data_IF_962216632461
#
_entry.id   IF_962216632461
#
_cell.length_a   1.000
_cell.length_b   1.000
_cell.length_c   1.000
_cell.angle_alpha   90.00
_cell.angle_beta   90.00
_cell.angle_gamma   90.00
#
_symmetry.space_group_name_H-M   'P 1'
#
loop_
_entity.id
_entity.type
_entity.pdbx_description
1 polymer ?
#
# COMPACT_ATOMS: atom_id res chain seq x y z
N UNK A 1 -12.76 18.94 -4.21
CA UNK A 1 -11.69 18.55 -4.25
C UNK A 1 -11.19 16.97 -4.96
N UNK A 2 -11.96 15.97 -3.95
CA UNK A 2 -11.88 14.50 -4.45
C UNK A 2 -12.02 14.27 -6.24
N UNK A 3 -12.77 15.38 -6.75
CA UNK A 3 -13.15 15.28 -7.97
C UNK A 3 -11.75 15.16 -9.00
N UNK A 4 -10.93 16.30 -8.68
CA UNK A 4 -9.97 16.56 -9.36
C UNK A 4 -8.96 16.00 -9.25
N UNK A 5 -8.37 15.25 -8.04
CA UNK A 5 -8.04 14.04 -7.28
C UNK A 5 -8.47 13.04 -8.30
N UNK A 6 -9.47 12.59 -8.34
CA UNK A 6 -10.11 11.26 -9.03
C UNK A 6 -8.97 11.68 -10.83
N UNK A 7 -9.47 12.51 -11.04
CA UNK A 7 -9.21 12.82 -12.97
C UNK A 7 -7.76 12.77 -12.88
N UNK A 8 -7.07 13.16 -12.11
CA UNK A 8 -5.73 13.30 -12.23
C UNK A 8 -4.75 11.98 -12.07
N UNK A 9 -5.30 11.26 -10.73
CA UNK A 9 -4.89 10.18 -10.77
C UNK A 9 -4.83 8.99 -11.70
N UNK A 10 -6.63 9.25 -12.62
CA UNK A 10 -6.94 8.26 -13.73
C UNK A 10 -6.18 8.80 -14.32
N UNK A 11 -5.35 9.61 -14.98
CA UNK A 11 -4.57 10.04 -15.84
C UNK A 11 -3.20 9.70 -15.43
N UNK A 12 -2.51 9.40 -14.46
CA UNK A 12 -1.18 8.85 -13.93
C UNK A 12 -1.38 7.25 -13.92
N UNK A 13 -2.31 6.81 -13.68
CA UNK A 13 -2.20 5.19 -13.55
C UNK A 13 -2.35 4.82 -15.01
N UNK A 14 -3.20 5.88 -16.19
CA UNK A 14 -2.89 5.32 -17.49
C UNK A 14 -1.43 5.24 -18.01
N UNK A 15 -0.68 6.01 -17.32
CA UNK A 15 0.76 5.81 -17.95
C UNK A 15 1.61 5.26 -17.17
N UNK A 16 0.95 4.54 -16.03
CA UNK A 16 1.65 3.42 -15.00
C UNK A 16 2.07 2.24 -15.72
N UNK A 17 0.56 1.42 -16.85
CA UNK A 17 0.95 0.18 -17.06
C UNK A 17 0.74 0.57 -18.85
N UNK A 18 1.60 -0.62 -19.24
CA UNK A 18 1.46 -1.04 -20.75
C UNK A 18 -0.11 -1.39 -20.72
N UNK A 19 -1.15 -1.49 -21.92
CA UNK A 19 -2.19 -1.84 -22.17
C UNK A 19 -1.61 -3.43 -22.61
N UNK A 20 -0.54 -3.67 -22.84
CA UNK A 20 -0.16 -5.21 -23.18
C UNK A 20 1.25 -5.02 -22.97
N UNK A 21 1.40 -6.60 -22.11
CA UNK A 21 2.62 -6.44 -22.15
C UNK A 21 3.26 -8.48 -21.99
N UNK A 22 4.35 -8.59 -22.84
CA UNK A 22 4.22 -9.92 -22.60
C UNK A 22 5.75 -10.34 -21.28
N UNK A 23 4.93 -11.53 -21.09
CA UNK A 23 5.54 -11.89 -19.95
C UNK A 23 5.59 -13.17 -19.56
N UNK A 24 6.73 -14.20 -19.43
CA UNK A 24 7.09 -15.20 -19.39
C UNK A 24 6.83 -16.12 -17.86
N UNK A 25 5.70 -16.85 -17.62
CA UNK A 25 5.37 -17.14 -16.07
C UNK A 25 6.45 -18.47 -16.10
N UNK A 26 7.04 -18.45 -14.74
CA UNK A 26 8.49 -19.13 -14.21
C UNK A 26 7.48 -20.67 -14.36
N UNK A 27 8.12 -21.08 -15.04
CA UNK A 27 8.25 -23.12 -15.91
C UNK A 27 7.59 -22.52 -17.21
N UNK A 28 6.85 -21.98 -17.75
CA UNK A 28 6.67 -21.51 -18.68
C UNK A 28 7.79 -21.20 -20.32
N UNK A 29 7.78 -22.12 -21.07
CA UNK A 29 8.79 -21.87 -22.14
C UNK A 29 7.99 -20.93 -23.26
N UNK A 30 7.12 -20.38 -23.24
CA UNK A 30 6.59 -19.75 -24.21
C UNK A 30 5.71 -17.94 -23.50
N UNK A 31 6.64 -16.96 -23.85
CA UNK A 31 5.43 -15.35 -23.20
C UNK A 31 4.13 -15.57 -23.13
N UNK A 32 3.07 -15.09 -22.46
CA UNK A 32 2.03 -14.99 -22.46
C UNK A 32 1.67 -13.36 -22.94
N UNK A 33 0.79 -13.22 -23.26
CA UNK A 33 0.55 -11.72 -23.20
C UNK A 33 -0.77 -11.31 -22.73
N UNK A 34 -0.43 -10.22 -22.00
CA UNK A 34 -1.32 -9.94 -20.62
C UNK A 34 -2.15 -8.58 -21.37
N UNK A 35 -3.55 -8.98 -21.28
CA UNK A 35 -4.07 -7.76 -21.84
C UNK A 35 -5.00 -7.39 -20.86
N UNK A 36 -5.76 -6.25 -21.15
CA UNK A 36 -6.59 -5.40 -20.23
C UNK A 36 -7.42 -6.02 -20.54
N UNK A 37 -8.86 -6.30 -19.19
CA UNK A 37 -10.08 -6.72 -20.02
C UNK A 37 -10.35 -6.23 -20.66
N UNK A 38 -10.74 -4.69 -21.01
CA UNK A 38 -11.74 -3.54 -22.08
C UNK A 38 -10.53 -3.91 -23.41
N UNK A 39 -9.96 -5.19 -23.29
CA UNK A 39 -9.47 -5.32 -24.94
C UNK A 39 -10.18 -6.75 -25.19
N UNK A 40 -11.15 -7.69 -24.24
CA UNK A 40 -11.46 -8.88 -24.34
C UNK A 40 -12.19 -8.90 -25.47
N UNK A 41 -13.22 -7.72 -25.88
CA UNK A 41 -14.12 -8.36 -27.08
C UNK A 41 -13.13 -7.88 -28.58
N UNK A 42 -12.47 -6.83 -28.20
CA UNK A 42 -11.50 -6.64 -29.21
C UNK A 42 -10.90 -7.76 -29.53
N UNK A 43 -9.96 -8.74 -28.73
CA UNK A 43 -8.86 -10.06 -29.37
C UNK A 43 -10.58 -11.19 -29.54
N UNK A 44 -11.22 -10.88 -29.61
CA UNK A 44 -12.33 -11.87 -29.18
C UNK A 44 -12.36 -11.72 -30.39
N UNK A 45 -13.16 -10.97 -31.32
CA UNK A 45 -13.43 -10.29 -32.35
C UNK A 45 -12.39 -10.47 -33.70
N UNK A 46 -10.96 -10.13 -32.82
CA UNK A 46 -10.05 -10.33 -34.38
C UNK A 46 -9.60 -12.15 -34.61
N UNK A 47 -9.67 -12.52 -33.58
CA UNK A 47 -9.67 -14.15 -33.98
C UNK A 47 -10.65 -14.49 -34.47
N UNK A 48 -12.52 -14.06 -34.40
CA UNK A 48 -13.20 -14.83 -35.70
C UNK A 48 -12.95 -13.99 -36.78
N UNK A 49 -12.48 -12.81 -36.79
CA UNK A 49 -12.03 -11.73 -38.09
C UNK A 49 -10.71 -13.16 -38.69
N UNK A 50 -9.79 -13.52 -38.17
CA UNK A 50 -8.72 -14.55 -38.64
C UNK A 50 -9.01 -15.61 -39.49
N UNK A 51 -10.16 -16.25 -38.53
CA UNK A 51 -10.81 -17.54 -39.05
C UNK A 51 -11.50 -16.89 -39.95
N UNK A 52 -12.47 -15.92 -40.15
CA UNK A 52 -12.75 -15.37 -40.94
C UNK A 52 -12.28 -15.91 -42.92
N UNK A 53 -10.94 -15.20 -42.05
CA UNK A 53 -9.83 -14.94 -43.81
C UNK A 53 -9.41 -15.68 -44.10
N UNK A 54 -9.14 -16.52 -42.69
CA UNK A 54 -8.95 -18.53 -43.38
C UNK A 54 -9.16 -18.90 -44.23
N UNK A 55 -10.87 -19.28 -44.09
CA UNK A 55 -12.04 -19.58 -44.64
C UNK A 55 -11.80 -18.79 -46.33
N UNK A 56 -12.29 -17.77 -46.09
CA UNK A 56 -11.74 -16.87 -47.28
C UNK A 56 -10.22 -17.38 -48.35
N UNK A 57 -9.05 -17.24 -47.91
CA UNK A 57 -8.13 -17.52 -48.13
C UNK A 57 -8.10 -19.21 -48.83
N UNK A 58 -9.05 -19.92 -48.07
CA UNK A 58 -8.62 -21.31 -48.55
C UNK A 58 -9.60 -21.79 -49.75
N UNK A 59 -10.65 -20.80 -50.39
CA UNK A 59 -11.25 -20.65 -51.29
C UNK A 59 -10.53 -19.52 -52.36
N UNK A 60 -9.57 -18.90 -52.50
CA UNK A 60 -8.68 -18.09 -53.31
C UNK A 60 -7.73 -19.15 -53.46
N UNK A 61 -7.63 -19.42 -54.52
CA UNK A 61 -5.87 -20.55 -55.16
C UNK A 61 -5.35 -19.61 -55.32
N UNK A 62 -4.66 -19.61 -53.85
CA UNK A 62 -3.25 -18.08 -53.81
C UNK A 62 -2.07 -19.37 -54.67
N UNK A 63 -0.82 -18.54 -54.97
CA UNK A 63 0.18 -19.63 -55.08
C UNK A 63 0.90 -19.75 -53.93
N UNK A 64 1.96 -20.96 -53.62
CA UNK A 64 1.76 -21.35 -52.54
C UNK A 64 2.73 -20.58 -51.70
N UNK A 65 3.99 -20.19 -52.34
CA UNK A 65 4.93 -19.36 -51.85
C UNK A 65 4.28 -18.09 -51.22
N UNK A 66 3.26 -17.41 -51.32
CA UNK A 66 2.09 -16.66 -50.28
C UNK A 66 1.57 -17.05 -49.64
N UNK A 67 0.99 -18.27 -49.76
CA UNK A 67 -0.32 -19.13 -49.06
C UNK A 67 0.51 -19.56 -47.98
N UNK A 68 1.65 -19.81 -48.30
CA UNK A 68 2.10 -20.62 -46.56
C UNK A 68 3.21 -19.80 -45.82
N UNK A 69 3.67 -18.42 -46.12
CA UNK A 69 3.62 -17.32 -45.25
C UNK A 69 2.64 -16.78 -44.57
N UNK A 70 1.70 -16.31 -45.51
CA UNK A 70 0.50 -15.98 -44.81
C UNK A 70 -0.39 -16.69 -43.80
N UNK A 71 -0.51 -17.76 -43.93
CA UNK A 71 -1.04 -19.01 -43.12
C UNK A 71 0.40 -19.31 -42.04
N UNK A 72 1.04 -19.25 -41.78
CA UNK A 72 1.95 -19.07 -41.10
C UNK A 72 2.25 -17.71 -40.24
N UNK A 73 2.10 -17.26 -40.35
CA UNK A 73 1.44 -15.41 -39.88
C UNK A 73 0.16 -15.51 -39.19
N UNK A 74 -0.66 -15.69 -39.69
CA UNK A 74 -2.19 -15.85 -38.97
C UNK A 74 -2.05 -17.01 -38.17
N UNK A 75 -1.53 -17.91 -38.31
CA UNK A 75 -1.45 -18.65 -36.94
C UNK A 75 -0.69 -18.68 -35.82
N UNK A 76 0.65 -17.77 -36.45
CA UNK A 76 1.23 -17.18 -35.28
C UNK A 76 0.63 -15.92 -34.37
N UNK A 77 0.03 -15.43 -34.84
CA UNK A 77 -1.35 -14.51 -34.50
C UNK A 77 -1.99 -14.96 -33.43
N UNK A 78 -2.95 -15.55 -34.12
CA UNK A 78 -3.77 -16.43 -33.63
C UNK A 78 -3.51 -17.08 -32.44
N UNK A 79 -2.55 -18.19 -32.01
CA UNK A 79 -1.95 -18.54 -31.21
C UNK A 79 -1.37 -18.07 -30.15
N UNK A 80 -0.88 -16.52 -30.62
CA UNK A 80 -0.62 -15.51 -29.76
C UNK A 80 -1.73 -14.70 -28.97
N UNK A 81 -2.82 -14.98 -29.51
CA UNK A 81 -4.08 -14.03 -29.29
C UNK A 81 -4.86 -14.96 -28.28
N UNK A 82 -4.87 -16.23 -28.47
CA UNK A 82 -5.34 -17.50 -27.43
C UNK A 82 -4.78 -17.25 -25.95
N UNK A 83 -3.53 -17.17 -26.55
CA UNK A 83 -2.67 -17.13 -25.19
C UNK A 83 -2.53 -15.96 -24.02
N UNK A 84 -4.14 -14.94 -24.74
CA UNK A 84 -3.59 -14.12 -23.93
C UNK A 84 -4.51 -14.12 -22.36
N UNK A 85 -3.95 -13.53 -21.58
CA UNK A 85 -4.16 -13.66 -20.34
C UNK A 85 -5.10 -12.37 -19.78
N UNK A 86 -6.07 -12.12 -19.39
CA UNK A 86 -7.02 -11.03 -19.25
C UNK A 86 -6.65 -10.48 -18.11
N UNK A 87 -6.27 -9.28 -17.64
CA UNK A 87 -6.08 -8.94 -16.53
C UNK A 87 -7.27 -7.69 -16.14
N UNK A 88 -7.43 -7.90 -14.80
CA UNK A 88 -8.53 -6.77 -14.24
C UNK A 88 -7.67 -5.83 -13.22
N UNK A 89 -7.74 -4.39 -12.78
CA UNK A 89 -6.88 -3.98 -11.89
C UNK A 89 -8.25 -3.44 -10.94
N UNK A 90 -7.85 -3.65 -9.86
CA UNK A 90 -8.93 -3.11 -8.27
C UNK A 90 -7.83 -1.72 -7.48
N UNK A 91 -8.00 -0.91 -7.30
CA UNK A 91 -7.10 0.11 -6.35
C UNK A 91 -8.15 -0.15 -4.79
N UNK A 92 -7.46 -0.21 -3.96
CA UNK A 92 -7.78 -0.14 -2.92
C UNK A 92 -7.16 1.20 -1.94
N UNK A 93 -8.24 1.97 -1.89
CA UNK A 93 -7.61 3.43 -0.84
C UNK A 93 -7.83 2.75 0.49
N UNK A 94 -7.17 3.38 1.61
CA UNK A 94 -7.37 3.79 2.73
C UNK A 94 -7.92 4.82 3.09
N UNK A 95 -8.70 5.09 3.86
CA UNK A 95 -8.90 6.39 4.62
C UNK A 95 -7.88 7.19 5.01
N UNK A 96 -8.11 8.42 5.00
CA UNK A 96 -7.36 9.70 4.93
C UNK A 96 -8.35 10.90 5.70
N UNK A 97 -7.16 11.31 6.81
CA UNK A 97 -7.70 12.49 7.41
C UNK A 97 -8.42 13.93 6.37
N UNK A 98 -9.67 14.49 6.89
CA UNK A 98 -9.86 15.23 5.71
C UNK A 98 -9.48 17.05 6.42
N UNK A 99 -9.21 16.94 7.90
CA UNK A 99 -8.63 18.85 8.25
C UNK A 99 -7.58 18.45 8.34
N UNK A 100 -6.50 17.70 7.99
CA UNK A 100 -4.95 17.66 7.90
C UNK A 100 -4.22 17.94 7.23
N UNK A 101 -2.82 19.09 7.84
CA UNK A 101 -2.48 19.63 6.50
C UNK A 101 -0.39 19.43 7.61
N UNK A 102 0.47 18.77 6.88
CA UNK A 102 1.62 18.95 7.14
C UNK A 102 2.27 19.50 8.14
N UNK A 103 1.88 20.41 8.82
CA UNK A 103 2.32 21.47 10.06
C UNK A 103 1.16 21.41 10.97
N UNK A 104 0.50 20.26 11.32
CA UNK A 104 -0.42 20.12 12.52
C UNK A 104 0.27 18.98 13.35
N UNK A 105 0.97 18.41 12.51
CA UNK A 105 1.40 17.45 13.58
C UNK A 105 2.86 18.16 14.21
N UNK A 106 2.77 18.21 15.52
CA UNK A 106 3.64 18.76 16.70
C UNK A 106 4.81 18.13 17.10
N UNK A 107 4.49 16.74 17.32
CA UNK A 107 5.70 16.37 18.42
C UNK A 107 4.90 14.66 18.54
N UNK A 108 5.91 14.39 19.12
CA UNK A 108 5.62 12.71 19.64
C UNK A 108 6.14 13.05 21.13
N UNK A 109 4.95 12.56 22.11
CA UNK A 109 6.15 12.14 23.88
C UNK A 109 5.93 11.09 24.01
N UNK A 110 7.25 10.73 24.70
CA UNK A 110 7.85 9.35 25.33
C UNK A 110 7.73 9.18 26.47
N UNK A 111 6.93 8.23 26.91
CA UNK A 111 6.68 8.22 28.46
C UNK A 111 6.57 6.50 28.77
N UNK A 112 7.63 6.41 30.18
CA UNK A 112 7.56 5.42 31.00
C UNK A 112 6.86 5.47 32.18
N UNK A 113 5.46 4.61 32.37
CA UNK A 113 5.25 5.37 33.43
C UNK A 113 5.32 4.08 34.10
N UNK A 114 6.10 4.38 35.76
CA UNK A 114 6.44 3.71 36.65
C UNK A 114 5.15 2.88 37.15
N UNK A 115 4.73 1.40 37.02
CA UNK A 115 4.11 0.25 37.54
C UNK A 115 2.68 0.35 38.16
N UNK A 116 1.71 0.00 37.44
CA UNK A 116 0.32 -0.78 38.18
C UNK A 116 0.21 -2.08 38.31
N UNK A 117 -0.11 -2.13 39.63
CA UNK A 117 -0.15 -3.59 40.41
C UNK A 117 0.82 -5.24 39.94
N UNK A 118 0.99 -4.98 38.65
CA UNK A 118 1.66 -6.26 38.00
C UNK A 118 3.58 -6.36 38.15
N UNK A 119 3.74 -5.41 37.81
CA UNK A 119 4.92 -5.37 37.96
C UNK A 119 5.75 -4.71 36.67
N UNK A 120 5.05 -4.63 36.08
CA UNK A 120 5.62 -4.46 34.20
C UNK A 120 5.47 -2.67 33.84
N UNK A 121 6.58 -2.16 33.08
CA UNK A 121 6.37 -0.41 32.86
C UNK A 121 5.67 -0.97 31.97
N UNK A 122 4.39 0.46 32.10
CA UNK A 122 3.51 1.02 30.71
C UNK A 122 4.29 1.66 29.92
N UNK A 123 4.28 1.57 28.30
CA UNK A 123 4.79 2.47 27.43
C UNK A 123 4.08 2.97 27.09
N UNK A 124 3.91 4.84 26.81
CA UNK A 124 3.24 5.46 26.24
C UNK A 124 3.77 6.20 25.14
N UNK A 125 3.27 6.51 24.23
CA UNK A 125 3.81 7.13 22.77
C UNK A 125 2.46 8.11 22.62
N UNK A 126 2.57 9.90 22.85
CA UNK A 126 2.37 10.33 22.49
C UNK A 126 1.65 11.22 21.05
N UNK A 127 0.46 11.40 20.64
CA UNK A 127 0.82 11.91 19.29
C UNK A 127 0.35 13.72 19.04
N UNK A 128 1.06 14.32 19.24
CA UNK A 128 0.97 15.97 19.75
C UNK A 128 0.51 16.75 18.40
N UNK A 129 -1.08 16.74 18.28
CA UNK A 129 -1.06 17.55 17.44
C UNK A 129 -1.69 19.54 17.40
N UNK A 130 -2.12 20.30 16.48
CA UNK A 130 -1.99 21.29 16.69
C UNK A 130 -3.36 21.63 17.37
N UNK A 131 -4.54 21.04 17.05
CA UNK A 131 -5.91 21.15 17.49
C UNK A 131 -7.00 20.15 17.98
N UNK A 132 -7.79 20.17 19.19
CA UNK A 132 -8.62 18.74 18.79
C UNK A 132 -9.21 18.20 18.25
N UNK A 133 -10.24 19.43 16.64
CA UNK A 133 -10.15 18.89 15.68
C UNK A 133 -9.56 18.04 14.73
N UNK A 134 -7.88 18.41 14.86
CA UNK A 134 -7.04 17.32 13.99
C UNK A 134 -6.83 16.53 14.72
N UNK A 135 -6.71 16.54 15.88
CA UNK A 135 -5.99 15.13 16.82
C UNK A 135 -7.27 14.27 16.80
N UNK A 136 -8.61 14.61 16.15
CA UNK A 136 -9.70 13.73 16.53
C UNK A 136 -9.69 13.19 14.96
N UNK A 137 -9.62 13.99 13.70
CA UNK A 137 -9.65 13.35 12.49
C UNK A 137 -8.62 12.18 12.12
N UNK A 138 -7.47 12.95 12.56
CA UNK A 138 -6.00 12.28 12.64
C UNK A 138 -5.78 10.96 13.12
N UNK A 139 -6.28 10.94 13.81
CA UNK A 139 -6.25 9.41 15.19
C UNK A 139 -7.61 8.64 14.69
N UNK A 140 -8.67 9.17 14.67
CA UNK A 140 -10.61 8.77 13.86
C UNK A 140 -9.54 7.85 12.55
N UNK A 141 -9.09 8.50 11.69
CA UNK A 141 -8.36 7.85 10.71
C UNK A 141 -7.03 6.74 10.98
N UNK A 142 -6.57 6.66 12.21
CA UNK A 142 -5.50 5.44 12.43
C UNK A 142 -6.37 4.69 12.88
N UNK A 143 -7.13 5.31 13.46
CA UNK A 143 -8.17 3.85 14.25
C UNK A 143 -9.04 3.18 13.40
N UNK A 144 -9.05 4.07 12.08
CA UNK A 144 -9.88 3.35 10.93
C UNK A 144 -9.15 2.13 10.30
N UNK A 145 -7.92 1.79 10.43
CA UNK A 145 -7.25 1.36 9.89
C UNK A 145 -7.16 -0.30 10.11
N UNK A 146 -7.43 0.07 12.04
CA UNK A 146 -8.00 -1.40 12.69
C UNK A 146 -9.03 -1.49 13.24
N UNK A 147 -10.19 -0.84 12.52
CA UNK A 147 -11.41 -1.15 11.96
C UNK A 147 -12.09 -0.24 13.68
N UNK A 148 -11.79 0.97 13.85
CA UNK A 148 -12.05 1.41 15.58
C UNK A 148 -11.51 0.65 17.03
N UNK A 149 -10.91 -0.30 16.59
CA UNK A 149 -10.42 -1.52 17.81
C UNK A 149 -9.43 -0.49 18.51
N UNK A 150 -9.25 -0.94 19.87
CA UNK A 150 -8.19 -0.55 20.87
C UNK A 150 -7.24 -1.03 21.23
N UNK A 151 -7.13 -2.19 20.40
CA UNK A 151 -6.06 -3.42 20.42
C UNK A 151 -5.78 -4.02 19.31
N UNK A 152 -4.65 -3.16 18.53
CA UNK A 152 -4.15 -3.73 17.21
C UNK A 152 -3.15 -4.92 17.27
N UNK A 153 -3.96 -6.39 17.39
CA UNK A 153 -3.23 -7.45 17.24
C UNK A 153 -2.95 -8.32 16.26
N UNK A 154 -3.19 -7.73 14.94
CA UNK A 154 -2.92 -8.21 13.85
C UNK A 154 -1.80 -7.08 13.21
N UNK A 155 -1.41 -6.01 13.63
CA UNK A 155 -0.14 -4.89 13.26
C UNK A 155 -1.14 -4.88 12.24
N UNK A 156 -2.20 -3.86 12.15
CA UNK A 156 -2.78 -3.22 11.11
C UNK A 156 -2.26 -1.56 11.15
N UNK A 157 -1.82 -1.10 11.77
CA UNK A 157 -0.82 -0.02 11.91
C UNK A 157 0.33 0.25 12.36
N UNK A 158 1.06 0.21 10.92
CA UNK A 158 2.35 0.18 10.50
C UNK A 158 3.13 1.36 12.25
N UNK A 159 3.77 1.57 12.78
CA UNK A 159 4.69 2.54 13.69
C UNK A 159 5.69 1.98 13.50
N UNK A 160 6.66 2.96 12.56
CA UNK A 160 8.91 2.93 12.73
C UNK A 160 8.97 3.92 13.20
N UNK A 161 10.31 3.95 13.84
CA UNK A 161 11.04 5.08 14.15
C UNK A 161 12.14 5.03 14.02
N UNK A 162 12.74 5.50 13.05
CA UNK A 162 14.29 5.58 12.80
C UNK A 162 14.91 7.00 12.92
N UNK A 163 15.81 5.96 14.21
CA UNK A 163 16.98 7.30 15.21
C UNK A 163 18.50 7.15 14.14
N UNK A 164 18.95 8.15 14.47
CA UNK A 164 20.48 8.73 14.13
C UNK A 164 21.13 9.37 15.48
N UNK A 165 21.97 8.46 16.04
CA UNK A 165 22.43 8.78 17.30
C UNK A 165 23.66 10.36 17.37
N UNK A 166 24.26 9.97 15.58
CA UNK A 166 25.19 11.03 15.10
C UNK A 166 24.57 12.52 15.21
N UNK A 167 23.32 12.55 14.31
CA UNK A 167 22.86 13.59 13.65
C UNK A 167 21.62 14.06 15.21
N UNK A 168 21.31 13.28 15.93
CA UNK A 168 20.29 13.70 17.07
C UNK A 168 19.25 13.68 17.09
N UNK A 169 18.68 12.87 15.49
CA UNK A 169 17.88 13.15 15.04
C UNK A 169 17.07 11.49 14.93
N UNK A 170 15.84 11.68 14.94
CA UNK A 170 14.87 10.41 14.25
C UNK A 170 14.00 10.85 13.46
N UNK A 171 13.21 9.65 12.75
CA UNK A 171 11.74 9.97 11.85
C UNK A 171 11.27 8.89 12.31
N UNK A 172 9.91 9.60 12.71
CA UNK A 172 8.57 8.47 12.98
C UNK A 172 7.57 8.60 11.94
N UNK A 173 7.15 7.42 11.57
CA UNK A 173 6.43 6.42 10.55
C UNK A 173 5.49 5.82 11.14
N UNK A 174 3.79 6.63 10.20
CA UNK A 174 2.40 5.89 10.73
C UNK A 174 1.83 5.61 9.49
N UNK A 175 1.53 4.15 9.39
CA UNK A 175 0.87 4.16 7.99
C UNK A 175 -0.01 2.51 8.21
N UNK A 176 -0.77 2.38 7.22
CA UNK A 176 -1.71 1.11 7.42
C UNK A 176 -0.53 -0.06 6.62
N UNK A 177 -0.70 -1.26 7.33
CA UNK A 177 0.34 -1.75 7.05
C UNK A 177 -0.04 -2.60 6.16
N UNK A 178 1.25 -2.71 5.40
CA UNK A 178 0.59 -3.61 3.50
C UNK A 178 0.26 -4.85 4.09
N UNK A 179 0.94 -5.55 5.27
CA UNK A 179 0.39 -6.86 5.32
C UNK A 179 -1.19 -7.30 5.82
N UNK A 180 -1.74 -6.63 6.19
CA UNK A 180 -3.49 -6.20 6.75
C UNK A 180 -4.21 -7.24 6.47
N UNK A 181 -4.93 -8.13 7.45
CA UNK A 181 -5.59 -9.23 6.69
C UNK A 181 -6.87 -8.41 5.88
N UNK A 182 -7.27 -7.53 5.68
CA UNK A 182 -7.97 -6.76 5.25
C UNK A 182 -7.74 -6.68 3.61
N UNK A 183 -6.59 -6.36 3.45
CA UNK A 183 -5.77 -6.39 1.65
C UNK A 183 -5.76 -7.62 1.47
N UNK A 184 -5.71 -8.63 1.96
CA UNK A 184 -5.57 -9.93 1.39
C UNK A 184 -7.25 -10.60 1.67
N UNK A 185 -7.73 -10.62 2.21
CA UNK A 185 -9.62 -10.47 1.82
C UNK A 185 -10.18 -9.64 0.90
N UNK A 186 -9.80 -8.47 0.80
CA UNK A 186 -10.49 -7.84 -0.15
C UNK A 186 -9.78 -8.24 -1.75
N UNK A 187 -8.53 -8.54 -1.45
CA UNK A 187 -7.78 -9.34 -2.34
C UNK A 187 -8.47 -10.77 -3.37
N UNK A 188 -8.28 -11.48 -2.00
CA UNK A 188 -9.50 -13.00 -2.53
C UNK A 188 -10.67 -13.12 -2.76
N UNK A 189 -11.29 -11.78 -2.37
CA UNK A 189 -13.00 -11.38 -2.53
C UNK A 189 -13.31 -10.90 -4.34
N UNK A 190 -11.59 -10.15 -4.67
CA UNK A 190 -12.05 -9.74 -6.40
C UNK A 190 -11.43 -10.67 -7.31
N UNK A 191 -10.50 -11.98 -6.69
CA UNK A 191 -10.14 -12.98 -7.31
C UNK A 191 -11.00 -13.98 -7.60
N UNK A 192 -12.11 -14.42 -6.15
CA UNK A 192 -13.43 -15.15 -6.94
C UNK A 192 -14.51 -14.96 -7.10
N UNK A 193 -15.21 -13.33 -7.32
CA UNK A 193 -15.85 -12.64 -8.54
C UNK A 193 -14.83 -12.73 -9.96
N UNK A 194 -14.05 -12.73 -10.22
CA UNK A 194 -13.34 -13.04 -11.56
C UNK A 194 -12.04 -14.15 -11.31
N UNK A 195 -12.38 -15.52 -11.68
CA UNK A 195 -11.99 -16.16 -11.30
C UNK A 195 -11.26 -16.69 -12.47
N UNK A 196 -11.43 -16.08 -13.82
CA UNK A 196 -11.06 -16.35 -15.32
C UNK A 196 -10.04 -15.14 -15.15
N UNK A 197 -9.70 -13.96 -14.57
CA UNK A 197 -8.84 -12.69 -14.38
C UNK A 197 -7.90 -12.96 -13.89
N UNK A 198 -6.19 -12.17 -14.23
CA UNK A 198 -5.20 -12.32 -13.64
C UNK A 198 -5.71 -10.49 -13.04
N UNK A 199 -5.27 -10.98 -11.09
CA UNK A 199 -6.25 -9.96 -10.51
C UNK A 199 -4.51 -9.04 -10.56
N UNK A 200 -4.33 -7.92 -10.25
CA UNK A 200 -3.60 -6.80 -10.05
C UNK A 200 -3.73 -5.68 -9.65
N UNK A 201 -3.92 -5.99 -7.76
CA UNK A 201 -4.55 -4.79 -7.05
C UNK A 201 -3.27 -3.80 -6.54
N UNK A 202 -4.12 -2.66 -7.11
CA UNK A 202 -2.96 -0.95 -6.75
C UNK A 202 -3.33 -0.49 -5.32
N UNK A 203 -2.64 -0.49 -4.30
CA UNK A 203 -2.64 -0.47 -2.84
C UNK A 203 -2.29 1.70 -2.96
N UNK A 204 -3.38 2.51 -2.66
CA UNK A 204 -3.27 3.73 -2.62
C UNK A 204 -3.35 4.42 -0.99
N UNK A 205 -2.18 4.21 -0.16
CA UNK A 205 -1.96 4.48 1.09
C UNK A 205 -1.41 6.04 1.24
N UNK A 206 -1.93 6.82 2.99
CA UNK A 206 -1.24 7.73 3.58
C UNK A 206 -0.07 7.16 3.90
N UNK A 207 0.80 8.03 3.96
CA UNK A 207 1.97 7.60 5.43
C UNK A 207 1.82 9.10 6.40
N UNK A 208 2.00 8.83 7.64
CA UNK A 208 2.33 10.09 8.21
C UNK A 208 3.39 10.15 8.42
N UNK A 209 4.97 11.33 8.14
CA UNK A 209 6.17 11.22 8.90
C UNK A 209 6.23 12.64 8.96
N UNK A 210 7.10 12.42 9.94
CA UNK A 210 7.94 13.49 10.64
C UNK A 210 9.53 13.24 11.37
N UNK A 211 9.73 14.34 10.93
CA UNK A 211 11.60 14.30 11.41
C UNK A 211 11.32 15.19 12.80
N UNK A 212 12.49 14.73 13.68
CA UNK A 212 12.16 14.95 15.51
C UNK A 212 13.87 15.17 16.10
N UNK A 213 14.00 16.24 17.20
CA UNK A 213 15.31 15.90 17.54
C UNK A 213 15.33 15.00 18.73
N UNK A 214 15.98 14.10 19.26
CA UNK A 214 15.78 13.19 19.63
C UNK A 214 16.27 13.70 21.47
N UNK A 215 14.78 13.28 22.02
CA UNK A 215 14.59 13.76 23.10
C UNK A 215 15.12 12.64 24.25
N UNK A 216 15.11 13.38 25.37
CA UNK A 216 15.64 12.03 26.76
C UNK A 216 14.59 11.14 27.19
N UNK A 217 13.35 11.95 27.00
CA UNK A 217 12.14 10.62 26.54
C UNK A 217 12.20 9.32 25.95
N UNK A 218 12.36 9.63 24.47
CA UNK A 218 12.87 9.02 23.40
C UNK A 218 13.91 7.98 23.75
N UNK A 219 14.99 8.71 24.13
CA UNK A 219 16.57 7.83 24.31
C UNK A 219 16.31 6.54 26.04
N UNK A 220 15.47 7.02 26.61
CA UNK A 220 14.88 6.28 27.75
C UNK A 220 14.42 5.27 27.08
N UNK A 221 13.11 5.97 26.51
CA UNK A 221 12.32 4.73 25.48
C UNK A 221 13.19 3.72 25.10
N UNK A 222 14.31 4.19 24.21
CA UNK A 222 14.51 3.33 23.67
C UNK A 222 15.86 2.09 24.27
N UNK A 223 16.43 2.69 25.21
CA UNK A 223 16.94 1.90 26.66
C UNK A 223 16.19 0.82 27.45
N UNK A 224 14.82 1.42 27.67
CA UNK A 224 13.97 0.39 28.05
C UNK A 224 13.00 -0.71 27.30
N UNK A 225 12.96 0.04 26.31
CA UNK A 225 11.74 -0.85 25.50
C UNK A 225 12.43 -1.76 24.60
N UNK A 226 11.58 -3.14 25.35
CA UNK A 226 12.39 -4.62 24.64
C UNK A 226 11.30 -4.93 23.38
N UNK A 227 11.75 -5.69 22.46
CA UNK A 227 10.89 -6.07 20.94
C UNK A 227 9.63 -6.92 21.48
N UNK A 228 8.64 -6.47 21.37
CA UNK A 228 7.00 -6.93 21.70
C UNK A 228 6.48 -6.83 22.67
N UNK A 229 6.91 -5.98 23.77
CA UNK A 229 6.84 -5.23 24.98
C UNK A 229 5.51 -4.82 24.45
N UNK A 230 3.94 -4.22 25.50
CA UNK A 230 2.95 -3.43 25.10
C UNK A 230 3.31 -1.99 25.29
N UNK A 231 2.97 -1.22 23.79
CA UNK A 231 2.59 0.19 23.58
C UNK A 231 1.46 0.60 23.50
N UNK A 232 0.92 1.51 24.44
CA UNK A 232 -0.42 1.98 24.17
C UNK A 232 0.40 3.58 23.16
N UNK A 233 -0.72 4.26 22.17
CA UNK A 233 -0.25 5.11 21.70
C UNK A 233 -1.66 5.50 21.67
N UNK A 234 -1.61 7.23 22.02
CA UNK A 234 -2.71 8.35 22.40
C UNK A 234 -2.53 9.64 21.50
N UNK A 235 -3.64 10.19 21.39
CA UNK A 235 -3.79 11.57 20.36
C UNK A 235 -3.55 12.24 21.57
N UNK A 236 -2.85 13.44 21.30
CA UNK A 236 -2.56 14.97 22.54
C UNK A 236 -3.02 15.86 21.30
N UNK A 237 -3.37 16.94 22.14
CA UNK A 237 -3.59 18.28 21.35
C UNK A 237 -2.84 19.55 21.98
N UNK A 238 -2.39 20.47 21.60
CA UNK A 238 -1.49 21.77 21.99
C UNK A 238 -2.91 22.37 22.80
N UNK A 239 -3.16 22.83 23.94
CA UNK A 239 -4.67 23.44 24.67
C UNK A 239 -3.46 24.88 25.07
N UNK A 240 -3.57 25.79 24.57
CA UNK A 240 -2.57 27.10 25.30
C UNK A 240 -0.87 26.74 25.46
N UNK A 241 -0.62 25.85 25.08
CA UNK A 241 0.65 25.58 25.16
C UNK A 241 1.32 24.20 25.88
N UNK A 242 -0.08 23.63 26.42
CA UNK A 242 -0.22 22.20 27.13
C UNK A 242 -0.72 21.34 26.85
N UNK A 243 0.05 19.96 26.14
CA UNK A 243 -0.07 18.90 25.74
C UNK A 243 -1.34 18.63 26.62
N UNK A 244 -2.56 17.82 25.98
CA UNK A 244 -3.52 17.39 26.48
C UNK A 244 -4.22 16.37 25.84
N UNK A 245 -4.62 15.41 26.28
CA UNK A 245 -4.71 13.99 26.08
C UNK A 245 -6.52 14.12 25.46
N UNK A 246 -6.35 13.56 23.74
CA UNK A 246 -8.03 13.91 23.17
C UNK A 246 -8.87 12.84 23.86
N UNK A 247 -9.05 12.87 24.34
CA UNK A 247 -10.71 12.09 24.86
C UNK A 247 -9.91 10.46 25.69
N UNK A 248 -10.42 9.41 25.56
CA UNK A 248 -9.82 8.38 26.67
C UNK A 248 -9.60 7.44 25.45
N UNK A 249 -9.29 7.24 24.37
CA UNK A 249 -9.40 5.91 23.17
C UNK A 249 -7.89 6.44 23.08
N UNK A 250 -7.33 5.12 23.35
CA UNK A 250 -5.99 4.87 22.48
C UNK A 250 -6.10 3.54 21.95
N UNK A 251 -4.47 3.13 21.47
CA UNK A 251 -4.23 1.55 20.53
C UNK A 251 -3.51 1.07 20.99
N UNK A 252 -3.66 0.46 21.87
CA UNK A 252 -2.63 -0.98 22.65
C UNK A 252 -1.86 -1.28 21.25
N UNK A 253 -0.81 -1.71 21.00
CA UNK A 253 0.40 -2.36 20.04
C UNK A 253 1.25 -3.24 20.93
N UNK A 254 2.18 -4.02 19.93
CA UNK A 254 3.03 -4.94 20.52
C UNK A 254 4.27 -5.19 19.15
N UNK A 255 3.84 -4.13 19.05
CA UNK A 255 4.52 -4.33 17.08
C UNK A 255 5.67 -2.65 16.95
N UNK A 256 6.41 -2.53 17.48
CA UNK A 256 6.78 -0.89 17.10
C UNK A 256 8.69 -1.48 16.57
N UNK A 257 8.43 -1.15 15.19
CA UNK A 257 9.60 -0.82 14.63
C UNK A 257 10.46 0.45 15.09
N UNK A 258 11.74 -0.16 15.78
CA UNK A 258 12.62 1.09 16.50
C UNK A 258 13.97 0.34 16.20
N UNK A 259 14.33 1.25 15.12
CA UNK A 259 15.72 1.12 14.52
C UNK A 259 17.07 1.77 14.08
N UNK A 260 18.20 1.74 14.57
CA UNK A 260 18.84 2.68 14.08
C UNK A 260 19.01 2.40 12.33
N UNK A 261 19.05 3.94 12.20
CA UNK A 261 19.16 4.53 10.60
C UNK A 261 20.47 3.72 9.97
N UNK A 262 21.82 2.57 10.46
CA UNK A 262 22.72 2.25 9.68
C UNK A 262 22.17 0.80 9.51
N UNK A 263 20.92 0.75 10.16
CA UNK A 263 20.34 -0.87 10.10
C UNK A 263 19.03 -1.16 9.25
N UNK A 264 19.03 -0.13 8.40
CA UNK A 264 17.71 0.63 7.64
C UNK A 264 17.81 -0.48 6.05
N UNK A 265 17.53 -0.94 5.66
CA UNK A 265 17.53 -1.96 4.57
C UNK A 265 16.81 -1.22 3.34
N UNK A 266 17.55 -1.27 1.80
CA UNK A 266 16.57 -0.67 0.80
C UNK A 266 15.65 -1.53 0.59
N UNK A 267 14.84 -2.68 1.18
CA UNK A 267 13.87 -3.36 0.92
C UNK A 267 12.37 -2.88 1.88
N UNK A 268 13.10 -2.15 3.08
CA UNK A 268 12.28 -1.13 3.80
C UNK A 268 11.52 -0.25 2.91
N UNK A 269 9.93 -0.19 3.34
CA UNK A 269 9.25 1.08 3.54
C UNK A 269 9.77 1.88 3.63
N UNK A 270 10.23 2.36 4.96
CA UNK A 270 11.35 3.07 5.74
C UNK A 270 12.41 4.27 4.68
N UNK A 271 13.01 2.89 4.51
CA UNK A 271 14.03 3.22 3.13
C UNK A 271 13.66 4.06 2.03
N UNK A 272 13.07 3.88 1.61
CA UNK A 272 11.75 4.19 0.29
C UNK A 272 11.74 5.99 0.78
N UNK A 273 10.69 5.71 1.86
CA UNK A 273 10.24 7.45 2.78
C UNK A 273 11.75 8.30 3.00
N UNK A 274 12.89 7.95 3.48
CA UNK A 274 14.07 8.71 3.99
C UNK A 274 14.26 9.13 2.69
N UNK A 275 14.09 8.64 1.33
CA UNK A 275 15.17 9.34 -0.17
C UNK A 275 14.20 9.86 -0.88
N UNK A 276 12.87 10.41 -0.40
CA UNK A 276 11.83 11.00 -0.94
C UNK A 276 11.84 12.15 -0.88
#
# INVERSE_FOLDING_TARGET
MFSILKRKIRRSMRRLRPRFYFETKEGDKLPSLYADQSFKKIITYSLRTIFVIGIATSIVSLPWFIGLPLALILAGVEFTLERAIYTFSSLYFHPVPDAYSAGDWLGIGWTIFPHRNDGNPRFEIGLLFKTPEVAEDVFSTIMSWNYHQGIDDKNNIGFSVIYDENENMYQAFIYPSPERPSLNAAERKEQEQHPALHHNMVQASMIFSMKFDMSEGLRRFIREYERGEEFTIFPYYNLNGTPTRYGNGGVLKHDLRLLPKSELKRGDLEYEMLHF
#
